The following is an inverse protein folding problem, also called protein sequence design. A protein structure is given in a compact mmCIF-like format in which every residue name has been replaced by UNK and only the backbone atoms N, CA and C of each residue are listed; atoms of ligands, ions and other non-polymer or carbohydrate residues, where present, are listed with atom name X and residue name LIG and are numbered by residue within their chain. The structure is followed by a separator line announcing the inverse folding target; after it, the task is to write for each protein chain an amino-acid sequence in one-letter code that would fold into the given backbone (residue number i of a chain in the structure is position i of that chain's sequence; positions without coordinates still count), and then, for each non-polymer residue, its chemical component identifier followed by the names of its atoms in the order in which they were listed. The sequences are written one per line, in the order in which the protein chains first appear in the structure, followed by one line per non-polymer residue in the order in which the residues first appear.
data_IF_861236985134
#
_entry.id   IF_861236985134
#
_cell.length_a   1.000
_cell.length_b   1.000
_cell.length_c   1.000
_cell.angle_alpha   90.00
_cell.angle_beta   90.00
_cell.angle_gamma   90.00
#
_symmetry.space_group_name_H-M   'P 1'
#
loop_
_entity.id
_entity.type
_entity.pdbx_description
1 polymer ?
#
# COMPACT_ATOMS: atom_id res chain seq x y z
N UNK A 1 -10.83 -19.07 3.88
CA UNK A 1 -9.40 -18.91 3.32
C UNK A 1 -8.38 -19.36 3.75
N UNK A 2 -7.37 -19.89 3.45
CA UNK A 2 -5.94 -20.32 4.44
C UNK A 2 -5.62 -19.29 4.28
N UNK A 3 -5.22 -18.42 5.65
CA UNK A 3 -3.99 -17.25 4.89
C UNK A 3 -2.75 -17.87 4.99
N UNK A 4 -1.86 -17.67 4.54
CA UNK A 4 -0.37 -18.08 4.85
C UNK A 4 0.67 -17.50 5.98
N UNK A 5 0.84 -18.43 6.51
CA UNK A 5 1.78 -18.13 7.63
C UNK A 5 2.78 -16.73 6.87
N UNK A 6 3.67 -17.27 5.70
CA UNK A 6 4.29 -16.78 5.21
C UNK A 6 3.61 -15.81 3.68
N UNK A 7 3.38 -14.82 3.90
CA UNK A 7 3.26 -14.12 2.39
C UNK A 7 4.12 -14.40 1.28
N UNK A 8 4.02 -15.40 0.22
CA UNK A 8 5.20 -15.55 -0.41
C UNK A 8 5.78 -13.77 -0.99
N UNK A 9 7.43 -14.08 -1.41
CA UNK A 9 7.61 -12.49 -1.95
C UNK A 9 7.63 -11.43 -1.18
N UNK A 10 7.23 -11.06 0.03
CA UNK A 10 7.19 -9.94 1.06
C UNK A 10 8.57 -9.44 1.78
N UNK A 11 9.36 -10.94 1.56
CA UNK A 11 10.49 -10.07 1.88
C UNK A 11 11.65 -9.76 1.06
N UNK A 12 11.60 -10.57 -0.32
CA UNK A 12 12.21 -9.84 -1.55
C UNK A 12 11.56 -8.28 -1.62
N UNK A 13 10.31 -8.24 -1.52
CA UNK A 13 9.96 -7.02 -1.67
C UNK A 13 10.33 -6.14 -0.58
N UNK A 14 10.06 -6.50 1.08
CA UNK A 14 11.13 -5.67 1.65
C UNK A 14 12.81 -5.14 1.48
N UNK A 15 13.50 -6.37 0.70
CA UNK A 15 14.52 -5.91 0.66
C UNK A 15 14.75 -5.35 -0.50
N UNK A 16 14.21 -5.13 -1.40
CA UNK A 16 13.70 -3.85 -2.72
C UNK A 16 13.53 -2.70 -2.63
N UNK A 17 12.26 -2.49 -1.56
CA UNK A 17 12.22 -1.58 -1.04
C UNK A 17 13.41 -0.86 0.02
N UNK A 18 13.89 -1.39 0.94
CA UNK A 18 15.07 -1.09 1.54
C UNK A 18 16.43 -0.59 0.36
N UNK A 19 16.49 -1.01 -0.33
CA UNK A 19 17.75 -0.82 -1.81
C UNK A 19 17.19 0.14 -2.27
N UNK A 20 15.86 0.60 -2.79
CA UNK A 20 15.34 2.32 -3.29
C UNK A 20 15.33 2.91 -2.19
N UNK A 21 14.83 2.87 -0.98
CA UNK A 21 14.46 3.93 0.01
C UNK A 21 16.25 4.67 0.42
N UNK A 22 17.18 3.86 0.03
CA UNK A 22 18.56 3.77 0.35
C UNK A 22 18.96 5.09 -1.30
N UNK A 23 18.67 4.43 -2.27
CA UNK A 23 19.06 5.71 -3.10
C UNK A 23 18.16 6.44 -3.54
N UNK A 24 16.95 6.42 -3.21
CA UNK A 24 15.49 7.89 -3.40
C UNK A 24 16.28 8.80 -2.32
N UNK A 25 16.72 8.31 -1.05
CA UNK A 25 17.22 9.66 -0.08
C UNK A 25 18.03 10.38 -1.02
N UNK A 26 18.77 9.66 -1.66
CA UNK A 26 19.55 10.80 -2.42
C UNK A 26 19.03 11.64 -3.76
N UNK A 27 18.27 11.22 -4.04
CA UNK A 27 17.17 11.91 -5.32
C UNK A 27 16.76 12.73 -5.01
N UNK A 28 16.65 14.09 -5.99
CA UNK A 28 15.55 15.12 -5.98
C UNK A 28 14.55 14.39 -5.43
N UNK A 29 13.33 15.56 -4.92
CA UNK A 29 11.92 15.00 -4.89
C UNK A 29 11.15 15.20 -6.70
N UNK A 30 10.60 13.97 -6.60
CA UNK A 30 9.66 13.46 -7.53
C UNK A 30 8.22 12.70 -7.13
N UNK A 31 7.35 13.66 -7.43
CA UNK A 31 5.62 12.82 -7.07
C UNK A 31 5.82 11.40 -7.33
N UNK A 32 5.91 10.74 -8.72
CA UNK A 32 6.30 9.04 -9.04
C UNK A 32 6.93 8.71 -7.95
N UNK A 33 7.84 8.75 -7.73
CA UNK A 33 9.08 8.20 -6.68
C UNK A 33 8.52 8.22 -5.73
N UNK A 34 7.48 9.49 -4.82
CA UNK A 34 7.01 9.52 -3.69
C UNK A 34 5.66 8.28 -3.46
N UNK A 35 4.78 8.34 -4.52
CA UNK A 35 3.74 7.57 -5.25
C UNK A 35 4.46 6.31 -4.89
N UNK A 36 5.77 5.86 -5.49
CA UNK A 36 5.68 4.61 -5.44
C UNK A 36 6.51 4.24 -3.86
N UNK A 37 6.95 4.90 -3.12
CA UNK A 37 7.27 4.63 -2.06
C UNK A 37 5.79 4.63 -0.88
N UNK A 38 5.26 5.70 -0.75
CA UNK A 38 3.77 5.06 -0.30
C UNK A 38 2.66 3.80 -0.63
N UNK A 39 3.08 3.67 -1.75
CA UNK A 39 2.32 2.39 -2.50
C UNK A 39 2.98 0.83 -1.69
N UNK A 40 4.14 1.13 -2.05
CA UNK A 40 5.25 -0.15 -1.56
C UNK A 40 5.28 0.05 -0.07
N UNK A 41 5.29 0.43 0.48
CA UNK A 41 5.26 0.82 1.75
C UNK A 41 3.98 0.47 2.41
N UNK A 42 2.66 0.68 2.03
CA UNK A 42 1.23 0.13 2.25
C UNK A 42 1.27 -1.41 1.61
N UNK A 43 1.86 -1.72 0.66
CA UNK A 43 1.47 -3.24 0.43
C UNK A 43 2.16 -3.86 1.53
N UNK A 44 3.37 -3.34 1.96
CA UNK A 44 4.58 -4.18 3.00
C UNK A 44 3.92 -4.25 4.05
N UNK A 45 3.41 -3.17 4.90
CA UNK A 45 2.59 -2.64 5.99
C UNK A 45 1.28 -4.17 6.12
N UNK A 46 0.66 -3.43 5.10
CA UNK A 46 -0.73 -4.61 4.72
C UNK A 46 -0.09 -6.31 4.82
N UNK A 47 0.20 -6.15 3.98
CA UNK A 47 1.14 -7.61 3.92
C UNK A 47 1.97 -8.54 5.19
N UNK A 48 2.70 -7.48 5.86
CA UNK A 48 3.40 -8.29 7.41
C UNK A 48 1.65 -7.92 8.29
N UNK A 49 0.96 -7.53 7.81
CA UNK A 49 -0.57 -7.66 8.87
C UNK A 49 -1.40 -8.80 8.70
N UNK A 50 -1.14 -9.19 7.65
CA UNK A 50 -1.84 -10.28 7.28
C UNK A 50 -0.71 -11.43 7.90
N UNK A 51 0.77 -11.76 7.58
CA UNK A 51 1.33 -12.53 8.17
C UNK A 51 1.05 -12.52 9.68
N UNK A 52 1.21 -11.69 10.47
CA UNK A 52 1.37 -11.12 11.86
C UNK A 52 -0.52 -11.57 12.29
N UNK A 53 -1.35 -11.41 12.05
CA UNK A 53 -2.63 -11.39 12.33
C UNK A 53 -3.70 -12.30 12.11
N UNK A 54 -3.33 -12.67 10.75
CA UNK A 54 -4.16 -13.51 9.85
C UNK A 54 -3.40 -15.23 9.88
N UNK A 55 -2.06 -14.69 9.40
CA UNK A 55 -0.66 -16.07 9.02
C UNK A 55 -1.91 -17.52 9.91
N UNK A 56 -1.84 -18.41 9.38
CA UNK A 56 -2.22 -19.56 9.65
C UNK A 56 -3.66 -19.99 9.89
N UNK A 57 -4.68 -18.95 9.97
CA UNK A 57 -5.94 -18.93 10.32
C UNK A 57 -7.04 -19.60 9.28
N UNK A 58 -7.67 -20.44 9.53
CA UNK A 58 -8.98 -20.38 8.37
C UNK A 58 -10.06 -19.26 8.58
N UNK A 59 -10.68 -18.55 7.37
CA UNK A 59 -11.69 -17.93 7.59
C UNK A 59 -12.70 -18.32 7.07
N UNK A 60 -13.89 -18.40 7.33
CA UNK A 60 -15.29 -18.25 6.76
C UNK A 60 -15.20 -17.31 5.12
N UNK A 61 -15.74 -18.13 4.70
CA UNK A 61 -16.34 -17.34 3.04
C UNK A 61 -16.47 -15.89 3.29
N UNK A 62 -17.59 -15.34 3.90
CA UNK A 62 -18.14 -14.22 4.14
C UNK A 62 -16.99 -13.47 4.61
N UNK A 63 -16.22 -13.80 5.63
CA UNK A 63 -15.37 -13.34 6.50
C UNK A 63 -13.70 -12.99 5.37
N UNK A 64 -13.84 -13.72 4.20
CA UNK A 64 -12.59 -13.67 3.42
C UNK A 64 -12.67 -12.87 2.43
N UNK A 65 -14.24 -12.23 2.41
CA UNK A 65 -14.08 -11.19 1.17
C UNK A 65 -14.17 -9.93 2.22
N UNK A 66 -15.08 -10.18 3.12
CA UNK A 66 -14.87 -9.03 3.93
C UNK A 66 -13.41 -8.22 4.43
N UNK A 67 -12.47 -9.18 4.98
CA UNK A 67 -10.98 -8.77 5.11
C UNK A 67 -10.39 -8.37 3.51
N UNK A 68 -10.63 -9.24 2.24
CA UNK A 68 -10.09 -8.25 1.06
C UNK A 68 -10.05 -7.08 0.81
N UNK A 69 -11.88 -6.63 1.13
CA UNK A 69 -12.07 -5.67 -0.18
C UNK A 69 -11.68 -4.75 1.20
N UNK A 70 -11.78 -5.06 2.87
CA UNK A 70 -10.85 -3.85 3.66
C UNK A 70 -9.38 -3.47 3.77
N UNK A 71 -8.82 -4.69 3.07
CA UNK A 71 -7.60 -4.74 3.07
C UNK A 71 -7.23 -3.60 1.32
N UNK A 72 -7.69 -3.92 0.71
CA UNK A 72 -8.24 -3.03 -0.36
C UNK A 72 -8.27 -1.76 -0.38
N UNK A 73 -9.46 -1.45 0.48
CA UNK A 73 -9.90 0.28 1.06
C UNK A 73 -8.96 0.56 1.69
N UNK A 74 -8.15 -0.13 2.83
CA UNK A 74 -6.55 -0.02 3.72
C UNK A 74 -5.23 0.64 2.59
N UNK A 75 -5.03 -0.41 1.83
CA UNK A 75 -4.04 -0.21 0.79
C UNK A 75 -4.49 0.81 -0.01
N UNK A 76 -5.42 1.05 -0.21
CA UNK A 76 -5.81 2.85 -1.64
C UNK A 76 -5.47 3.67 -0.73
N UNK A 77 -6.22 4.10 0.53
CA UNK A 77 -6.18 5.06 1.44
C UNK A 77 -4.82 5.31 2.05
N UNK A 78 -4.13 4.01 2.58
CA UNK A 78 -2.76 3.95 2.67
C UNK A 78 -1.34 4.29 2.51
N UNK A 79 -1.90 3.97 0.77
CA UNK A 79 -0.88 4.39 -0.04
C UNK A 79 -0.81 5.98 -0.18
N UNK A 80 -2.34 6.95 -0.67
CA UNK A 80 -2.22 7.92 -0.58
C UNK A 80 -1.72 8.65 0.67
N UNK A 81 -2.11 8.49 2.02
CA UNK A 81 -1.53 8.97 3.06
C UNK A 81 -0.02 8.69 3.68
N UNK A 82 0.49 7.75 2.89
CA UNK A 82 1.98 7.50 3.06
C UNK A 82 2.51 8.21 2.18
N UNK A 83 2.00 8.47 0.68
CA UNK A 83 2.29 9.59 -0.03
C UNK A 83 2.65 11.17 0.50
N UNK A 84 1.77 11.62 1.00
CA UNK A 84 2.07 12.93 1.62
C UNK A 84 2.76 12.56 3.23
N UNK A 85 2.94 11.80 3.77
CA UNK A 85 4.22 11.07 5.12
C UNK A 85 5.50 11.32 4.11
N UNK A 86 5.57 11.16 3.56
CA UNK A 86 7.47 10.93 2.00
C UNK A 86 7.45 12.26 1.38
N UNK A 87 6.47 12.87 1.32
CA UNK A 87 6.31 13.95 0.71
C UNK A 87 7.12 14.95 1.77
N UNK A 88 6.00 15.43 2.95
CA UNK A 88 6.91 15.87 3.86
C UNK A 88 8.57 15.26 4.67
N UNK A 89 8.90 14.00 4.07
CA UNK A 89 10.09 13.65 4.46
C UNK A 89 10.94 14.45 3.65
N UNK A 90 10.63 13.96 2.36
CA UNK A 90 11.79 14.91 1.14
C UNK A 90 11.77 15.77 1.41
N UNK A 91 10.35 17.52 1.49
CA UNK A 91 10.83 18.64 2.19
C UNK A 91 11.41 18.60 3.09
N UNK A 92 11.91 18.03 4.26
CA UNK A 92 12.61 18.53 5.21
C UNK A 92 13.94 17.80 5.25
N UNK A 93 13.99 17.02 4.40
CA UNK A 93 15.25 16.38 4.18
C UNK A 93 15.87 17.04 2.99
N UNK A 94 15.64 18.03 2.36
CA UNK A 94 16.57 18.84 1.45
C UNK A 94 15.92 20.08 1.79
N UNK A 95 16.86 21.14 2.45
CA UNK A 95 16.89 22.26 3.11
C UNK A 95 16.99 23.73 2.44
N UNK A 96 16.41 23.45 0.84
CA UNK A 96 16.53 24.52 0.07
C UNK A 96 14.80 24.48 -0.33
N UNK A 97 14.29 24.84 0.17
CA UNK A 97 12.60 24.95 -0.12
C UNK A 97 11.48 23.69 -0.53
N UNK A 98 10.31 24.20 -0.84
CA UNK A 98 9.57 23.02 -0.92
C UNK A 98 10.10 22.55 -2.15
N UNK A 99 9.88 20.94 -2.09
CA UNK A 99 10.34 20.08 -3.57
C UNK A 99 8.99 19.80 -4.23
N UNK A 100 7.74 20.04 -3.65
CA UNK A 100 6.94 19.74 -4.01
C UNK A 100 5.33 20.65 -4.29
N UNK A 101 5.09 21.07 -5.76
CA UNK A 101 4.33 22.14 -5.65
C UNK A 101 3.01 21.54 -4.98
N UNK A 102 2.11 23.03 -4.98
CA UNK A 102 1.01 22.75 -4.16
C UNK A 102 -0.03 22.34 -5.45
N UNK A 103 -0.03 22.38 -6.65
CA UNK A 103 -0.85 21.41 -7.44
C UNK A 103 -0.42 19.82 -7.25
N UNK A 104 0.82 19.60 -7.10
CA UNK A 104 0.76 17.75 -7.33
C UNK A 104 0.02 17.21 -5.67
N UNK A 105 0.64 18.05 -4.49
CA UNK A 105 -0.42 18.37 -3.17
C UNK A 105 -1.58 18.27 -3.39
N UNK A 106 -2.21 18.85 -4.31
CA UNK A 106 -3.63 18.96 -4.41
C UNK A 106 -4.08 17.23 -5.46
N UNK A 107 -3.38 17.11 -6.59
CA UNK A 107 -3.19 15.78 -7.13
C UNK A 107 -3.80 15.15 -6.07
N UNK A 108 -2.97 14.73 -5.21
CA UNK A 108 -2.89 13.44 -4.33
C UNK A 108 -4.25 13.34 -3.44
N UNK A 109 -4.19 14.48 -3.24
CA UNK A 109 -6.00 14.95 -2.12
C UNK A 109 -6.65 14.40 -2.76
N UNK A 110 -6.73 14.91 -3.99
CA UNK A 110 -7.79 14.54 -5.32
C UNK A 110 -8.08 13.20 -5.47
N UNK A 111 -6.70 12.50 -6.00
CA UNK A 111 -7.14 11.16 -6.13
C UNK A 111 -7.01 10.19 -5.58
N UNK A 112 -6.67 10.87 -3.87
CA UNK A 112 -6.80 9.36 -3.05
C UNK A 112 -8.01 8.64 -2.73
N UNK A 113 -9.51 9.37 -2.74
CA UNK A 113 -11.15 9.02 -3.07
C UNK A 113 -10.64 7.45 -3.72
N UNK A 114 -10.30 8.16 -5.10
CA UNK A 114 -10.61 7.27 -6.16
C UNK A 114 -9.47 6.36 -6.07
N UNK A 115 -8.73 6.50 -5.37
CA UNK A 115 -7.46 5.41 -5.39
C UNK A 115 -8.16 4.10 -4.19
N UNK A 116 -8.85 4.71 -2.86
CA UNK A 116 -9.65 3.90 -2.01
C UNK A 116 -10.39 3.18 -2.59
N UNK A 117 -11.36 3.33 -3.25
CA UNK A 117 -12.51 3.05 -4.20
C UNK A 117 -12.17 1.98 -5.03
N UNK A 118 -11.22 2.30 -5.93
CA UNK A 118 -10.34 1.59 -6.91
C UNK A 118 -9.84 0.06 -6.18
N UNK A 119 -8.92 0.14 -4.89
CA UNK A 119 -8.43 -0.63 -4.58
C UNK A 119 -9.37 -1.73 -3.45
N UNK A 120 -10.90 -0.61 -2.83
CA UNK A 120 -11.90 -1.83 -2.66
C UNK A 120 -12.45 -2.74 -3.34
N UNK A 121 -12.37 -2.26 -4.48
CA UNK A 121 -13.17 -2.59 -5.30
C UNK A 121 -12.75 -4.16 -6.13
N UNK A 122 -11.21 -3.95 -6.48
CA UNK A 122 -9.82 -4.98 -5.96
C UNK A 122 -9.96 -5.82 -5.58
N UNK A 123 -10.18 -5.91 -3.93
CA UNK A 123 -10.08 -6.22 -2.88
C UNK A 123 -11.07 -7.54 -2.71
N UNK A 124 -12.50 -6.85 -2.97
CA UNK A 124 -13.91 -7.53 -3.34
C UNK A 124 -13.88 -8.63 -4.49
N UNK A 125 -13.54 -7.86 -5.04
CA UNK A 125 -13.00 -8.89 -6.46
C UNK A 125 -12.29 -10.14 -6.32
N UNK A 126 -11.20 -10.00 -5.81
CA UNK A 126 -10.68 -10.93 -5.16
C UNK A 126 -11.33 -11.84 -3.97
N UNK A 127 -11.38 -11.00 -3.27
CA UNK A 127 -12.79 -12.01 -2.32
C UNK A 127 -13.74 -12.66 -2.89
N UNK A 128 -14.47 -12.54 -3.74
CA UNK A 128 -15.71 -12.99 -4.38
C UNK A 128 -14.92 -14.02 -5.38
N UNK A 129 -13.88 -14.14 -6.02
CA UNK A 129 -13.21 -15.06 -6.73
C UNK A 129 -12.89 -15.78 -5.94
N UNK A 130 -12.53 -15.92 -4.77
CA UNK A 130 -11.88 -16.79 -4.06
C UNK A 130 -12.83 -18.10 -3.72
N UNK A 131 -14.11 -16.51 -3.27
CA UNK A 131 -15.21 -17.43 -2.02
C UNK A 131 -16.04 -17.90 -3.21
N UNK A 132 -16.02 -17.73 -4.80
CA UNK A 132 -16.80 -18.88 -5.76
C UNK A 132 -16.23 -20.11 -6.28
N UNK A 133 -14.57 -20.44 -5.75
CA UNK A 133 -13.87 -21.67 -6.23
C UNK A 133 -14.87 -23.00 -5.58
N UNK A 134 -15.18 -23.86 -6.27
CA UNK A 134 -15.41 -25.05 -5.97
C UNK A 134 -14.37 -25.88 -5.18
N UNK A 135 -14.57 -26.47 -4.02
CA UNK A 135 -13.29 -27.13 -3.54
C UNK A 135 -13.04 -28.41 -4.21
#
# INVERSE_FOLDING_TARGET
MIFPEKVPGLRLLLGLWVVYTAVWISLEGSLVQVVMMGTATAVLLLGHGWQRWLGGKTVSRGLGVVVTAVSGAVLGAGSGLLTFVFMAVKTGLHAHGPEFTQAEIAWVWNVLPLWTVVWLLVGLGLGLLWAGQKQ
#
